data_IF_089411848464
#
_entry.id   IF_089411848464
#
_cell.length_a   1.000
_cell.length_b   1.000
_cell.length_c   1.000
_cell.angle_alpha   90.00
_cell.angle_beta   90.00
_cell.angle_gamma   90.00
#
_symmetry.space_group_name_H-M   'P 1'
#
loop_
_entity.id
_entity.type
_entity.pdbx_description
1 polymer ?
#
# COMPACT_ATOMS: atom_id res chain seq x y z
N UNK A 1 17.75 0.63 19.16
CA UNK A 1 17.21 -0.24 18.11
C UNK A 1 17.88 -1.23 17.37
N UNK A 2 17.38 -2.29 17.01
CA UNK A 2 18.87 -3.09 16.36
C UNK A 2 18.80 -2.33 14.69
N UNK A 3 19.67 -2.44 14.00
CA UNK A 3 19.81 -1.64 12.89
C UNK A 3 19.10 -2.45 11.95
N UNK A 4 18.11 -3.37 12.04
CA UNK A 4 16.97 -4.47 11.09
C UNK A 4 15.57 -3.31 11.14
N UNK A 5 15.38 -2.88 12.64
CA UNK A 5 14.60 -2.44 12.86
C UNK A 5 14.26 -0.89 12.37
N UNK A 6 15.60 -0.26 12.38
CA UNK A 6 16.13 1.08 11.68
C UNK A 6 15.79 1.04 10.20
N UNK A 7 15.67 -0.11 9.31
CA UNK A 7 16.05 0.38 7.93
C UNK A 7 14.73 -0.63 7.71
N UNK A 8 14.09 -0.98 8.25
CA UNK A 8 12.36 -1.42 8.28
C UNK A 8 11.15 -0.02 8.29
N UNK A 9 11.76 0.46 9.23
CA UNK A 9 10.95 1.83 9.22
C UNK A 9 11.43 2.84 8.24
N UNK A 10 12.68 3.01 7.87
CA UNK A 10 13.17 4.02 6.48
C UNK A 10 12.22 3.57 5.38
N UNK A 11 12.41 2.19 5.11
CA UNK A 11 11.80 1.33 4.31
C UNK A 11 9.86 1.78 3.97
N UNK A 12 9.63 1.68 5.33
CA UNK A 12 8.18 2.34 5.63
C UNK A 12 7.89 3.29 4.84
N UNK A 13 8.69 4.37 5.64
CA UNK A 13 9.15 5.49 5.35
C UNK A 13 8.83 6.30 4.00
N UNK A 14 9.64 5.31 3.24
CA UNK A 14 9.49 5.40 1.41
C UNK A 14 8.72 5.37 1.18
N UNK A 15 8.21 3.76 1.75
CA UNK A 15 6.66 3.36 0.19
C UNK A 15 5.84 4.26 1.03
N UNK A 16 5.79 4.67 2.42
CA UNK A 16 4.33 5.94 2.88
C UNK A 16 4.54 7.53 2.05
N UNK A 17 5.95 7.38 1.05
CA UNK A 17 5.73 8.96 0.44
C UNK A 17 5.65 9.45 -0.22
N UNK A 18 4.91 11.03 -0.15
CA UNK A 18 4.01 11.21 -1.68
C UNK A 18 4.88 11.07 -2.82
N UNK A 19 6.15 10.72 -3.00
CA UNK A 19 6.51 10.40 -4.43
C UNK A 19 5.94 8.93 -4.64
N UNK A 20 6.24 8.21 -3.63
CA UNK A 20 6.10 6.90 -4.02
C UNK A 20 4.21 6.45 -4.13
N UNK A 21 3.47 6.98 -3.27
CA UNK A 21 2.30 7.14 -3.05
C UNK A 21 2.12 7.36 -4.27
N UNK A 22 2.14 8.55 -4.56
CA UNK A 22 1.81 9.14 -6.28
C UNK A 22 1.72 8.67 -7.16
N UNK A 23 3.26 8.42 -7.47
CA UNK A 23 3.58 7.21 -8.74
C UNK A 23 2.76 6.00 -8.30
N UNK A 24 2.55 5.39 -7.43
CA UNK A 24 1.69 4.36 -7.24
C UNK A 24 -0.31 4.52 -7.68
N UNK A 25 0.01 5.53 -7.53
CA UNK A 25 -2.00 6.61 -7.30
C UNK A 25 -1.87 6.71 -9.16
N UNK A 26 -0.49 7.44 -9.65
CA UNK A 26 -0.81 7.65 -11.29
C UNK A 26 -0.97 6.35 -12.06
N UNK A 27 -0.32 5.68 -11.74
CA UNK A 27 -0.23 4.09 -12.31
C UNK A 27 -1.42 3.60 -12.18
N UNK A 28 -1.91 3.33 -10.83
CA UNK A 28 -3.76 2.63 -10.86
C UNK A 28 -4.39 3.50 -11.17
N UNK A 29 -4.86 4.29 -11.53
CA UNK A 29 -5.70 5.53 -11.98
C UNK A 29 -5.30 5.41 -13.58
N UNK A 30 -4.05 4.81 -14.06
CA UNK A 30 -3.88 5.00 -15.42
C UNK A 30 -4.46 3.37 -15.73
N UNK A 31 -4.40 2.50 -15.24
CA UNK A 31 -4.75 0.95 -15.35
C UNK A 31 -5.43 0.08 -14.65
N UNK A 32 -6.01 0.78 -13.59
CA UNK A 32 -6.72 -0.45 -12.84
C UNK A 32 -8.59 -0.96 -13.21
N UNK A 33 -8.87 -0.04 -14.26
CA UNK A 33 -10.00 0.15 -14.61
C UNK A 33 -9.77 -0.72 -16.30
N UNK A 34 -8.32 -0.74 -16.52
CA UNK A 34 -8.61 -1.96 -17.83
C UNK A 34 -8.04 -3.05 -17.53
N UNK A 35 -8.01 -3.73 -16.17
CA UNK A 35 -7.92 -4.94 -15.72
C UNK A 35 -8.98 -5.35 -15.38
N UNK A 36 -9.04 -7.09 -15.62
CA UNK A 36 -10.18 -7.53 -16.18
C UNK A 36 -10.16 -8.36 -14.49
N UNK A 37 -11.19 -8.07 -13.84
CA UNK A 37 -10.81 -8.94 -12.62
C UNK A 37 -12.37 -10.31 -12.45
N UNK A 38 -11.22 -11.08 -12.76
CA UNK A 38 -12.12 -12.38 -13.17
C UNK A 38 -11.38 -13.59 -11.48
N UNK A 39 -12.01 -14.88 -11.32
CA UNK A 39 -11.52 -15.84 -10.10
C UNK A 39 -10.10 -16.25 -10.79
N UNK A 40 -9.02 -15.59 -9.88
CA UNK A 40 -7.54 -16.30 -9.72
C UNK A 40 -7.16 -17.72 -10.18
N UNK A 41 -8.94 -19.07 -10.25
CA UNK A 41 -8.25 -19.97 -10.47
C UNK A 41 -8.90 -20.24 -12.01
N UNK A 42 -9.55 -19.14 -12.32
CA UNK A 42 -10.00 -18.85 -14.25
C UNK A 42 -8.12 -18.29 -15.31
N UNK A 43 -8.87 -18.93 -16.21
CA UNK A 43 -7.79 -18.19 -17.10
C UNK A 43 -7.82 -16.61 -17.34
N UNK A 44 -6.69 -15.93 -16.99
CA UNK A 44 -6.50 -15.09 -16.66
C UNK A 44 -5.77 -14.25 -18.31
N UNK A 45 -6.65 -12.86 -18.90
CA UNK A 45 -6.08 -12.26 -19.63
C UNK A 45 -4.81 -11.70 -19.78
N UNK A 46 -4.03 -11.86 -20.74
CA UNK A 46 -2.79 -11.71 -20.95
C UNK A 46 -2.55 -10.38 -20.69
N UNK A 47 -3.24 -9.83 -20.96
CA UNK A 47 -3.45 -8.08 -21.03
C UNK A 47 -3.31 -7.61 -19.42
N UNK A 48 -3.76 -8.59 -18.36
CA UNK A 48 -3.53 -8.13 -17.14
C UNK A 48 -2.00 -8.27 -16.68
N UNK A 49 -1.28 -9.73 -17.20
CA UNK A 49 0.20 -9.89 -17.13
C UNK A 49 0.77 -8.46 -17.37
N UNK A 50 0.48 -7.98 -18.69
CA UNK A 50 1.04 -6.91 -18.91
C UNK A 50 1.08 -5.99 -18.18
N UNK A 51 0.34 -5.35 -17.94
CA UNK A 51 -0.05 -4.47 -16.23
C UNK A 51 0.65 -4.96 -14.92
N UNK A 52 0.66 -5.65 -14.82
CA UNK A 52 1.25 -6.86 -13.68
C UNK A 52 2.98 -6.49 -13.81
N UNK A 53 3.29 -6.30 -15.25
CA UNK A 53 4.97 -6.79 -15.59
C UNK A 53 4.82 -4.66 -15.41
N UNK A 54 4.63 -4.25 -15.55
CA UNK A 54 4.65 -2.61 -15.97
C UNK A 54 4.94 -2.26 -14.23
N UNK A 55 3.38 -2.96 -13.29
CA UNK A 55 3.76 -2.60 -11.85
C UNK A 55 4.96 -3.16 -11.34
N UNK A 56 5.24 -4.69 -11.41
CA UNK A 56 6.93 -4.77 -10.88
C UNK A 56 7.90 -4.11 -11.35
N UNK A 57 8.19 -3.53 -12.46
CA UNK A 57 9.13 -2.66 -13.02
C UNK A 57 9.16 -1.38 -12.52
N UNK A 58 7.40 -0.65 -12.12
CA UNK A 58 7.68 0.42 -11.08
C UNK A 58 8.01 0.31 -9.72
N UNK A 59 8.10 -0.68 -9.41
CA UNK A 59 8.33 -1.28 -7.45
C UNK A 59 10.06 -0.80 -7.45
N UNK A 60 10.46 -2.16 -8.78
CA UNK A 60 11.58 -2.94 -8.97
C UNK A 60 12.68 -1.43 -9.02
N UNK A 61 12.38 -0.40 -9.81
CA UNK A 61 13.14 1.37 -10.04
C UNK A 61 12.95 2.00 -8.83
N UNK A 62 11.97 1.99 -8.19
CA UNK A 62 11.42 2.23 -6.90
C UNK A 62 12.37 1.86 -5.98
N UNK A 63 12.67 1.03 -5.96
CA UNK A 63 13.44 0.34 -4.52
C UNK A 63 14.94 0.08 -4.67
N UNK A 64 15.07 0.20 -6.12
CA UNK A 64 16.29 0.46 -6.71
C UNK A 64 17.17 1.55 -6.59
N UNK A 65 16.59 2.81 -7.01
CA UNK A 65 16.12 4.13 -6.04
C UNK A 65 16.49 4.39 -4.69
N UNK A 66 15.77 3.79 -3.80
CA UNK A 66 15.94 3.82 -2.59
C UNK A 66 17.31 3.48 -1.96
N UNK A 67 17.38 2.21 -2.27
CA UNK A 67 18.28 1.11 -2.28
C UNK A 67 20.37 2.19 -2.32
N UNK A 68 19.73 2.33 -3.87
CA UNK A 68 20.68 3.60 -3.71
C UNK A 68 21.53 4.94 -2.96
N UNK A 69 20.02 5.52 -2.19
CA UNK A 69 20.31 6.55 -1.86
C UNK A 69 20.23 6.23 -0.85
N UNK A 70 20.27 5.34 -0.25
CA UNK A 70 20.65 4.72 1.56
C UNK A 70 22.23 4.16 1.35
N UNK A 71 22.69 3.83 0.80
CA UNK A 71 24.08 3.26 0.77
C UNK A 71 24.01 1.84 0.68
N UNK A 72 22.58 1.45 0.37
CA UNK A 72 22.19 -0.32 0.92
C UNK A 72 22.78 -1.09 -0.49
N UNK A 73 23.17 -2.25 0.29
CA UNK A 73 22.67 -3.35 -0.80
C UNK A 73 21.16 -3.78 -1.06
N UNK A 74 21.09 -4.59 -2.18
CA UNK A 74 19.88 -5.74 -2.07
C UNK A 74 20.13 -6.60 -1.06
N UNK A 75 21.12 -7.11 -0.52
CA UNK A 75 21.04 -8.30 0.52
C UNK A 75 20.89 -7.65 1.93
N UNK A 76 20.82 -6.16 2.33
CA UNK A 76 20.38 -5.54 3.43
C UNK A 76 18.81 -5.61 3.55
N UNK A 77 18.12 -5.27 2.58
CA UNK A 77 16.85 -5.12 2.49
C UNK A 77 16.25 -6.42 2.53
N UNK A 78 16.88 -7.28 1.61
CA UNK A 78 16.26 -9.20 1.81
C UNK A 78 16.46 -9.16 3.29
N UNK A 79 17.94 -9.05 4.05
CA UNK A 79 17.58 -9.68 5.28
C UNK A 79 16.76 -9.14 6.45
N UNK A 80 16.40 -7.96 5.91
CA UNK A 80 15.57 -6.86 6.64
C UNK A 80 13.91 -7.43 6.36
N UNK A 81 13.80 -7.80 5.42
CA UNK A 81 12.41 -7.94 5.50
C UNK A 81 12.59 -9.86 5.77
N UNK A 82 13.36 -10.53 5.95
CA UNK A 82 13.31 -11.77 6.38
C UNK A 82 13.28 -11.83 8.16
N UNK A 83 14.03 -10.77 8.88
CA UNK A 83 13.74 -10.31 10.04
C UNK A 83 12.48 -10.22 10.48
N UNK A 84 11.94 -8.98 9.67
CA UNK A 84 10.51 -8.89 9.73
C UNK A 84 9.72 -10.13 9.83
N UNK A 85 9.47 -10.60 9.13
CA UNK A 85 8.37 -12.26 8.97
C UNK A 85 8.51 -13.19 10.57
N UNK A 86 9.91 -12.73 11.34
CA UNK A 86 9.65 -13.29 12.37
C UNK A 86 9.07 -12.56 13.97
N UNK A 87 8.54 -11.31 12.89
CA UNK A 87 8.32 -10.28 14.25
C UNK A 87 6.94 -10.15 14.01
N UNK A 88 6.13 -10.03 15.05
CA UNK A 88 5.02 -10.08 15.10
C UNK A 88 3.90 -8.29 14.98
N UNK A 89 5.52 -7.08 15.36
CA UNK A 89 5.48 -5.92 15.13
C UNK A 89 5.33 -5.27 13.87
N UNK A 90 5.94 -6.10 12.71
CA UNK A 90 6.32 -5.81 11.46
C UNK A 90 5.33 -6.55 10.62
N UNK A 91 3.98 -6.82 11.17
CA UNK A 91 3.24 -7.44 10.05
C UNK A 91 1.94 -6.99 9.36
N UNK A 92 2.10 -5.53 9.43
CA UNK A 92 1.41 -4.21 8.65
C UNK A 92 1.65 -3.33 8.33
N UNK A 93 3.53 -3.70 7.94
CA UNK A 93 4.04 -2.39 7.05
C UNK A 93 3.37 -2.75 5.55
N UNK A 94 2.97 -1.15 5.53
CA UNK A 94 2.84 -1.18 3.72
C UNK A 94 3.39 -1.01 3.03
N UNK A 95 4.81 -0.59 2.92
CA UNK A 95 5.80 -1.80 2.18
C UNK A 95 5.68 -3.04 1.88
N UNK A 96 5.77 -4.14 2.81
CA UNK A 96 5.62 -5.50 2.20
C UNK A 96 4.43 -5.27 1.46
N UNK A 97 3.57 -4.98 1.84
CA UNK A 97 2.15 -4.95 1.06
C UNK A 97 2.46 -5.10 -0.67
N UNK A 98 3.18 -3.60 -0.69
CA UNK A 98 3.55 -3.41 -1.87
C UNK A 98 4.95 -4.20 -2.57
N UNK A 99 5.53 -4.89 -1.95
CA UNK A 99 6.72 -5.57 -2.11
C UNK A 99 5.67 -7.14 -2.55
N UNK A 100 5.19 -7.50 -1.88
CA UNK A 100 4.15 -8.18 -1.95
C UNK A 100 3.36 -9.01 -3.44
N UNK A 101 2.56 -7.39 -3.72
CA UNK A 101 2.02 -6.94 -5.05
C UNK A 101 3.01 -7.07 -5.54
N UNK A 102 3.87 -6.89 -5.64
CA UNK A 102 5.24 -6.88 -7.00
C UNK A 102 5.82 -8.51 -7.41
N UNK A 103 5.56 -9.18 -6.23
CA UNK A 103 5.88 -10.54 -6.38
C UNK A 103 4.80 -11.37 -6.76
N UNK A 104 4.08 -11.09 -6.26
CA UNK A 104 2.71 -12.31 -6.19
C UNK A 104 1.89 -11.70 -7.16
N UNK A 105 1.12 -11.92 -8.16
CA UNK A 105 0.16 -11.74 -8.87
C UNK A 105 -1.53 -11.31 -8.38
N UNK A 106 -1.91 -12.51 -7.45
CA UNK A 106 -3.34 -12.31 -6.77
C UNK A 106 -3.11 -11.00 -5.81
N UNK A 107 -1.87 -10.88 -5.10
CA UNK A 107 -2.11 -9.44 -4.22
C UNK A 107 -1.88 -7.91 -5.02
N UNK A 108 -1.04 -8.63 -6.22
CA UNK A 108 -1.57 -6.95 -6.90
C UNK A 108 -2.76 -6.75 -7.40
N UNK A 109 -3.64 -8.50 -7.75
CA UNK A 109 -4.85 -7.63 -8.73
C UNK A 109 -5.87 -7.51 -7.16
N UNK A 110 -5.76 -8.29 -5.96
CA UNK A 110 -6.46 -7.67 -5.18
C UNK A 110 -6.05 -5.82 -4.84
N UNK A 111 -4.78 -5.15 -4.43
CA UNK A 111 -4.51 -3.97 -4.56
C UNK A 111 -4.78 -3.31 -5.78
N UNK A 112 -4.91 -3.60 -6.95
CA UNK A 112 -5.34 -3.22 -8.19
C UNK A 112 -6.73 -2.89 -8.04
N UNK A 113 -7.47 -3.88 -7.45
CA UNK A 113 -9.30 -3.97 -7.28
C UNK A 113 -9.84 -2.68 -5.76
N UNK A 114 -8.77 -2.92 -5.37
CA UNK A 114 -9.28 -1.55 -4.13
C UNK A 114 -9.06 -0.31 -4.20
N UNK A 115 -8.19 0.24 -5.01
CA UNK A 115 -7.57 0.91 -6.21
C UNK A 115 -9.15 1.37 -6.83
N UNK A 116 -9.66 0.75 -7.64
CA UNK A 116 -10.66 0.86 -8.64
C UNK A 116 -12.16 0.71 -8.10
N UNK A 117 -12.17 -0.19 -7.27
CA UNK A 117 -13.39 0.68 -6.01
C UNK A 117 -12.89 1.75 -5.33
N UNK A 118 -12.51 2.40 -4.89
CA UNK A 118 -11.93 3.72 -4.49
C UNK A 118 -12.29 4.58 -5.69
N UNK A 119 -11.81 4.94 -6.69
CA UNK A 119 -11.87 5.38 -7.95
C UNK A 119 -13.61 5.40 -8.00
N UNK A 120 -14.16 4.50 -7.93
CA UNK A 120 -15.87 4.49 -8.32
C UNK A 120 -16.66 5.20 -7.30
N UNK A 121 -15.79 5.31 -5.79
CA UNK A 121 -16.72 5.44 -4.75
C UNK A 121 -17.37 7.19 -4.77
N UNK A 122 -18.24 7.30 -5.29
CA UNK A 122 -19.43 8.36 -5.34
C UNK A 122 -19.62 8.84 -3.56
N UNK A 123 -19.50 9.87 -3.00
CA UNK A 123 -19.62 10.56 -1.90
C UNK A 123 -20.89 10.65 -1.07
N UNK A 124 -22.05 9.86 -0.84
CA UNK A 124 -23.27 9.88 -0.61
C UNK A 124 -23.35 10.69 0.04
N UNK A 125 -24.04 12.20 -0.22
CA UNK A 125 -24.43 12.96 1.19
C UNK A 125 -25.45 12.56 2.01
N UNK A 126 -25.84 11.59 2.01
CA UNK A 126 -26.59 11.41 3.00
C UNK A 126 -25.74 10.22 4.39
N UNK A 127 -24.51 10.19 3.36
CA UNK A 127 -23.52 9.50 4.40
C UNK A 127 -22.43 10.44 4.98
N UNK A 128 -22.76 11.42 4.72
CA UNK A 128 -21.50 12.36 5.31
C UNK A 128 -21.52 12.53 6.57
N UNK A 129 -21.06 12.78 7.24
CA UNK A 129 -20.95 12.93 9.20
C UNK A 129 -21.31 14.46 8.66
N UNK A 130 -22.17 14.82 9.30
CA UNK A 130 -22.60 15.95 9.62
C UNK A 130 -22.26 16.34 11.04
N UNK A 131 -21.28 17.23 11.48
CA UNK A 131 -20.64 17.44 12.90
C UNK A 131 -21.37 17.94 13.27
N UNK A 132 -22.89 18.39 13.13
CA UNK A 132 -23.78 18.81 13.79
C UNK A 132 -24.31 18.29 14.87
N UNK A 133 -24.62 16.79 14.87
CA UNK A 133 -25.34 16.19 16.02
C UNK A 133 -24.61 15.31 16.40
N UNK A 134 -24.27 15.66 17.82
CA UNK A 134 -23.32 14.41 18.65
C UNK A 134 -22.62 15.22 19.51
N UNK A 135 -22.57 16.69 19.85
CA UNK A 135 -21.57 16.79 21.13
C UNK A 135 -22.93 16.85 22.31
N UNK A 136 -22.98 15.41 23.14
CA UNK A 136 -23.79 15.47 24.59
C UNK A 136 -22.77 16.83 25.36
N UNK A 137 -24.08 17.62 25.43
CA UNK A 137 -22.92 18.79 26.81
C UNK A 137 -23.08 18.17 27.84
N UNK A 138 -22.29 18.36 28.15
CA UNK A 138 -21.52 17.44 29.91
C UNK A 138 -21.76 18.80 30.64
N UNK A 139 -22.82 18.45 31.33
CA UNK A 139 -23.89 19.17 32.04
C UNK A 139 -23.02 19.09 33.66
N UNK A 140 -22.85 20.33 33.55
CA UNK A 140 -21.78 20.43 34.95
C UNK A 140 -22.74 20.22 35.93
N UNK A 141 -22.50 19.16 37.07
CA UNK A 141 -23.33 18.91 37.91
C UNK A 141 -22.25 19.44 39.10
N UNK A 142 -22.24 21.12 39.80
CA UNK A 142 -21.46 21.48 40.94
C UNK A 142 -22.68 21.85 41.60
N UNK A 143 -22.85 20.96 43.09
CA UNK A 143 -23.02 21.26 44.06
C UNK A 143 -23.72 19.95 44.62
N UNK A 144 -23.32 19.38 46.09
CA UNK A 144 -23.31 20.33 47.28
C UNK A 144 -22.64 19.06 48.39
#
# INVERSE_FOLDING_TARGET
MTQTAELLSKLEDFFCSPKFTSAIGDFMGENAGKLVYAPLDEEQPLSNYDIYKAYTQLIERQLEDFIASEGLTVKDVCDACAAAQDSAEHMHLAAIDYLVASTEYEAFMQLAYDHHCMTLYEPDESTAWDAKEGAPEVAEAAAA
#
